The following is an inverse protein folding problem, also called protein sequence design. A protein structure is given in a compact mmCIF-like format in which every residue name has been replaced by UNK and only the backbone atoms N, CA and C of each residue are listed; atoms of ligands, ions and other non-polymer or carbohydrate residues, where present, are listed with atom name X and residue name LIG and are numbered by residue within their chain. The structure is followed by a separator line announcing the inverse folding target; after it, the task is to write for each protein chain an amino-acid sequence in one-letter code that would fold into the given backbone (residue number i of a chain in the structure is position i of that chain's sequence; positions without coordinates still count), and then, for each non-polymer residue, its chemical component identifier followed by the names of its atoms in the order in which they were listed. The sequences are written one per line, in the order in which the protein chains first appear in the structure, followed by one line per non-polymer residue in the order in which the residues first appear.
data_IF_669718259836
#
_entry.id   IF_669718259836
#
_cell.length_a   1.000
_cell.length_b   1.000
_cell.length_c   1.000
_cell.angle_alpha   90.00
_cell.angle_beta   90.00
_cell.angle_gamma   90.00
#
_symmetry.space_group_name_H-M   'P 1'
#
loop_
_entity.id
_entity.type
_entity.pdbx_description
1 polymer ?
#
# COMPACT_ATOMS: atom_id res chain seq x y z
N UNK A 1 16.06 -0.38 78.04
CA UNK A 1 16.17 0.24 78.67
C UNK A 1 17.76 0.87 78.99
N UNK A 2 18.05 2.49 77.85
CA UNK A 2 19.27 3.01 77.57
C UNK A 2 20.43 2.31 77.36
N UNK A 3 21.29 3.09 76.86
CA UNK A 3 21.38 4.37 75.68
C UNK A 3 22.72 4.65 75.58
N UNK A 4 23.04 5.55 74.07
CA UNK A 4 23.92 6.55 74.28
C UNK A 4 25.02 6.31 74.97
N UNK A 5 26.54 6.41 73.82
CA UNK A 5 27.33 7.03 73.10
C UNK A 5 28.55 7.95 73.89
N UNK A 6 29.41 8.37 73.19
CA UNK A 6 30.36 9.36 73.54
C UNK A 6 31.71 8.70 73.02
N UNK A 7 32.98 8.76 72.85
CA UNK A 7 33.13 11.13 71.70
C UNK A 7 34.75 10.54 71.99
N UNK A 8 35.28 11.25 70.89
CA UNK A 8 36.59 11.32 70.46
C UNK A 8 37.33 12.13 71.33
N UNK A 9 38.27 12.82 71.15
CA UNK A 9 38.95 12.77 69.83
C UNK A 9 40.65 12.76 70.17
N UNK A 10 41.28 12.72 69.05
CA UNK A 10 42.37 13.65 68.71
C UNK A 10 43.31 13.24 67.97
N UNK A 11 44.16 14.06 67.44
CA UNK A 11 45.00 14.47 65.62
C UNK A 11 46.95 14.24 66.21
N UNK A 12 47.22 13.71 65.16
CA UNK A 12 48.67 14.67 64.78
C UNK A 12 49.26 13.65 64.17
N UNK A 13 49.33 13.59 62.04
CA UNK A 13 50.33 14.57 61.93
C UNK A 13 50.73 14.44 60.74
N UNK A 14 51.34 14.74 59.33
CA UNK A 14 52.52 14.66 58.17
C UNK A 14 52.47 13.22 57.42
N UNK A 15 52.56 13.06 56.16
CA UNK A 15 52.73 14.13 55.15
C UNK A 15 53.13 13.91 53.87
N UNK A 16 52.75 14.07 52.81
CA UNK A 16 53.34 13.90 51.21
C UNK A 16 52.05 13.13 50.24
N UNK A 17 51.57 14.14 49.83
CA UNK A 17 51.61 14.37 48.09
C UNK A 17 51.66 12.93 47.28
N UNK A 18 51.49 13.01 45.73
CA UNK A 18 50.15 14.15 45.46
C UNK A 18 49.68 13.77 44.10
N UNK A 19 48.68 13.85 43.41
CA UNK A 19 47.93 13.22 42.25
C UNK A 19 48.49 13.79 41.02
N UNK A 20 47.81 12.62 39.89
CA UNK A 20 48.47 12.80 38.61
C UNK A 20 48.15 14.02 37.59
N UNK A 21 48.99 14.60 37.29
CA UNK A 21 48.64 15.84 35.48
C UNK A 21 47.88 15.01 34.62
N UNK A 22 46.90 15.92 34.20
CA UNK A 22 46.12 15.60 32.62
C UNK A 22 47.19 16.53 31.66
N UNK A 23 47.57 15.64 30.61
CA UNK A 23 48.00 15.47 29.67
C UNK A 23 47.19 16.17 28.35
N UNK A 24 47.64 17.43 28.08
CA UNK A 24 47.37 17.85 26.76
C UNK A 24 47.56 17.44 25.56
N UNK A 25 46.58 17.86 24.65
CA UNK A 25 47.16 17.39 23.41
C UNK A 25 47.59 18.70 22.72
N UNK A 26 48.81 18.81 21.83
CA UNK A 26 48.92 19.67 21.03
C UNK A 26 48.66 19.89 19.70
N UNK A 27 47.98 20.90 19.42
CA UNK A 27 47.45 21.13 17.48
C UNK A 27 48.46 21.02 16.46
N UNK A 28 48.31 20.63 15.84
CA UNK A 28 48.84 21.10 14.18
C UNK A 28 49.14 22.61 13.85
N UNK A 29 50.04 23.12 13.37
CA UNK A 29 50.65 24.27 12.63
C UNK A 29 51.28 23.76 11.43
N UNK A 30 50.22 24.14 10.42
CA UNK A 30 50.85 24.64 9.09
C UNK A 30 52.03 25.59 8.59
N UNK A 31 53.13 25.74 7.77
CA UNK A 31 53.64 26.58 7.54
C UNK A 31 52.97 26.82 5.66
N UNK A 32 52.89 27.84 5.02
CA UNK A 32 53.02 28.72 3.97
C UNK A 32 54.33 28.44 3.06
N UNK A 33 53.94 28.19 1.94
CA UNK A 33 54.74 28.01 0.56
C UNK A 33 55.75 28.82 0.49
N UNK A 34 56.56 28.80 -0.13
CA UNK A 34 57.06 29.66 -1.57
C UNK A 34 57.27 29.71 -2.72
N UNK A 35 57.09 30.07 -3.48
CA UNK A 35 57.58 30.40 -4.95
C UNK A 35 58.50 29.44 -6.00
N UNK A 36 58.01 30.02 -7.48
CA UNK A 36 58.49 29.47 -8.72
C UNK A 36 59.81 30.34 -9.03
N UNK A 37 60.14 30.07 -9.95
CA UNK A 37 60.53 30.82 -11.09
C UNK A 37 60.10 30.21 -12.51
N UNK A 38 59.61 30.65 -13.22
CA UNK A 38 59.86 30.32 -14.70
C UNK A 38 61.16 30.22 -15.50
N UNK A 39 61.62 29.41 -16.35
CA UNK A 39 61.03 29.18 -18.05
C UNK A 39 62.16 28.88 -18.57
N UNK A 40 61.89 28.39 -19.61
CA UNK A 40 62.14 28.12 -21.37
C UNK A 40 61.64 27.21 -22.05
N UNK A 41 60.87 27.37 -22.83
CA UNK A 41 60.54 26.73 -24.14
C UNK A 41 61.44 26.35 -25.29
N UNK A 42 60.41 25.47 -26.07
CA UNK A 42 61.19 24.89 -27.04
C UNK A 42 60.96 23.41 -28.14
N UNK A 43 59.74 23.88 -28.95
CA UNK A 43 59.21 22.85 -29.89
C UNK A 43 60.58 21.67 -30.92
N UNK A 44 59.89 20.98 -31.11
CA UNK A 44 59.65 20.68 -32.37
C UNK A 44 59.73 19.06 -33.01
N UNK A 45 58.42 18.72 -33.55
CA UNK A 45 58.12 17.30 -34.44
C UNK A 45 58.27 16.42 -34.56
N UNK A 46 57.26 15.41 -34.97
CA UNK A 46 57.38 14.10 -35.30
C UNK A 46 58.39 13.85 -36.44
N UNK A 47 58.23 12.44 -36.03
CA UNK A 47 58.02 11.04 -37.94
C UNK A 47 57.95 9.78 -37.19
N UNK A 48 57.77 8.70 -38.29
CA UNK A 48 56.65 7.71 -38.49
C UNK A 48 58.11 7.22 -38.90
N UNK A 49 57.27 5.71 -39.33
CA UNK A 49 57.82 4.18 -40.07
C UNK A 49 58.90 3.39 -39.39
N UNK A 50 58.52 2.29 -39.06
CA UNK A 50 57.95 1.32 -39.34
C UNK A 50 58.86 0.09 -40.79
N UNK A 51 58.66 -1.20 -40.24
CA UNK A 51 59.45 -2.65 -40.85
C UNK A 51 60.81 -2.51 -41.03
N UNK A 52 61.48 -4.03 -40.72
CA UNK A 52 61.01 -5.23 -41.00
C UNK A 52 61.80 -6.00 -40.16
N UNK A 53 61.55 -6.87 -39.91
CA UNK A 53 61.07 -8.64 -39.78
C UNK A 53 62.90 -9.56 -39.52
N UNK A 54 61.88 -10.72 -38.73
CA UNK A 54 63.00 -11.77 -38.72
C UNK A 54 62.71 -13.14 -37.86
N UNK A 55 62.06 -14.29 -38.66
CA UNK A 55 61.28 -15.50 -38.35
C UNK A 55 62.62 -15.96 -37.07
N UNK A 56 61.67 -17.25 -36.18
CA UNK A 56 61.62 -18.25 -36.48
C UNK A 56 60.70 -19.33 -35.84
N UNK A 57 60.83 -20.31 -36.43
CA UNK A 57 59.82 -21.25 -35.63
C UNK A 57 59.82 -21.78 -34.16
N UNK A 58 58.84 -22.87 -33.88
CA UNK A 58 57.56 -23.29 -34.20
C UNK A 58 56.98 -24.48 -33.28
N UNK A 59 55.90 -25.06 -34.08
CA UNK A 59 55.48 -26.28 -32.85
C UNK A 59 53.79 -25.92 -31.96
N UNK A 60 52.93 -26.86 -32.51
CA UNK A 60 52.15 -26.74 -33.74
C UNK A 60 51.35 -27.70 -33.23
N UNK A 61 49.95 -27.95 -33.46
CA UNK A 61 48.90 -28.71 -33.34
C UNK A 61 47.28 -28.72 -33.17
N UNK A 62 47.35 -28.70 -34.29
CA UNK A 62 45.61 -28.61 -35.62
C UNK A 62 44.14 -28.71 -34.57
N UNK A 63 43.45 -28.53 -34.38
CA UNK A 63 42.19 -27.95 -35.47
C UNK A 63 40.55 -27.86 -34.84
N UNK A 64 39.93 -27.96 -35.74
CA UNK A 64 39.33 -26.58 -36.29
C UNK A 64 37.84 -25.98 -36.41
N UNK A 65 37.48 -25.04 -36.76
CA UNK A 65 36.70 -24.60 -37.81
C UNK A 65 35.05 -24.76 -36.87
N UNK A 66 34.02 -23.41 -37.98
CA UNK A 66 33.75 -22.84 -38.51
C UNK A 66 32.45 -22.04 -37.94
N UNK A 67 32.97 -20.14 -38.26
CA UNK A 67 32.53 -19.64 -39.76
C UNK A 67 30.87 -19.21 -40.09
N UNK A 68 30.72 -18.09 -39.32
CA UNK A 68 29.58 -17.62 -40.12
C UNK A 68 29.20 -16.76 -41.44
N UNK A 69 28.17 -16.89 -42.23
CA UNK A 69 27.27 -15.76 -41.94
C UNK A 69 26.03 -16.10 -42.75
N UNK A 70 24.83 -14.84 -42.85
CA UNK A 70 23.34 -14.89 -43.26
C UNK A 70 23.30 -14.92 -44.58
N UNK A 71 22.24 -14.41 -45.29
CA UNK A 71 21.44 -13.11 -45.26
C UNK A 71 19.59 -13.46 -45.34
N UNK A 72 18.96 -12.00 -45.38
CA UNK A 72 17.52 -12.35 -45.93
C UNK A 72 16.41 -12.45 -45.83
N UNK A 73 15.32 -11.87 -45.81
CA UNK A 73 14.89 -10.40 -46.11
C UNK A 73 13.15 -10.24 -45.89
N UNK A 74 12.51 -9.22 -45.47
CA UNK A 74 11.44 -8.30 -46.35
C UNK A 74 10.76 -7.33 -45.70
N UNK A 75 10.37 -5.92 -45.87
CA UNK A 75 9.36 -5.28 -45.53
C UNK A 75 8.79 -4.83 -44.35
N UNK A 76 8.82 -3.94 -43.78
CA UNK A 76 8.10 -2.82 -44.58
C UNK A 76 6.46 -2.37 -44.46
N UNK A 77 5.73 -1.70 -44.25
CA UNK A 77 6.08 -0.20 -43.81
C UNK A 77 4.89 0.52 -42.55
N UNK A 78 5.53 2.06 -42.00
CA UNK A 78 6.06 3.35 -42.25
C UNK A 78 4.01 3.89 -42.19
N UNK A 79 3.98 4.97 -41.10
CA UNK A 79 3.21 5.91 -41.28
C UNK A 79 3.24 7.00 -40.70
N UNK A 80 3.84 8.37 -40.46
CA UNK A 80 3.85 9.19 -40.02
C UNK A 80 2.50 10.17 -39.57
N UNK A 81 2.08 11.05 -38.58
CA UNK A 81 1.59 12.07 -39.03
C UNK A 81 1.17 12.68 -37.59
N UNK A 82 2.75 14.12 -37.53
CA UNK A 82 2.01 15.87 -37.22
C UNK A 82 0.55 16.10 -36.02
N UNK A 83 0.87 16.74 -35.15
CA UNK A 83 0.31 17.50 -34.18
C UNK A 83 -1.01 18.60 -35.01
N UNK A 84 -1.68 19.13 -34.24
CA UNK A 84 -1.24 20.57 -33.75
C UNK A 84 -1.60 21.47 -32.57
N UNK A 85 -1.46 22.72 -32.35
CA UNK A 85 -1.27 23.59 -31.15
C UNK A 85 -2.98 24.01 -30.94
N UNK A 86 -3.34 24.68 -29.89
CA UNK A 86 -3.60 25.50 -29.58
C UNK A 86 -4.68 25.90 -28.07
N UNK A 87 -3.91 26.66 -27.60
CA UNK A 87 -4.30 27.57 -26.59
C UNK A 87 -6.16 27.95 -26.66
N UNK A 88 -6.73 28.46 -25.52
CA UNK A 88 -6.49 28.81 -23.98
C UNK A 88 -8.00 29.05 -23.51
N UNK A 89 -8.22 29.75 -22.13
CA UNK A 89 -9.14 30.35 -21.46
C UNK A 89 -10.33 29.13 -20.74
N UNK A 90 -10.53 29.31 -19.39
CA UNK A 90 -10.83 29.99 -18.55
C UNK A 90 -11.28 30.17 -17.13
N UNK A 91 -11.12 30.93 -16.28
CA UNK A 91 -12.47 31.67 -14.92
C UNK A 91 -11.90 30.21 -13.87
N UNK A 92 -12.35 31.23 -12.82
CA UNK A 92 -12.05 31.18 -11.50
C UNK A 92 -11.35 31.88 -10.14
N UNK A 93 -11.66 32.94 -10.12
CA UNK A 93 -11.75 34.09 -9.36
C UNK A 93 -12.08 33.02 -8.10
N UNK A 94 -11.46 33.84 -6.31
CA UNK A 94 -11.68 34.82 -5.70
C UNK A 94 -10.85 34.16 -4.04
N UNK A 95 -10.20 35.08 -3.63
CA UNK A 95 -10.40 36.27 -2.57
C UNK A 95 -9.02 37.14 -2.42
N UNK A 96 -9.29 38.21 -1.72
CA UNK A 96 -8.74 39.25 -1.18
C UNK A 96 -8.58 38.64 0.40
N UNK A 97 -7.72 39.51 1.02
CA UNK A 97 -6.86 40.91 1.62
C UNK A 97 -5.76 40.47 2.31
N UNK A 98 -4.59 40.98 2.29
CA UNK A 98 -4.21 42.93 2.44
C UNK A 98 -4.27 42.80 4.17
N UNK A 99 -3.59 43.46 5.16
CA UNK A 99 -2.38 44.95 4.84
C UNK A 99 -1.28 44.75 5.64
N UNK A 100 -0.16 44.95 5.79
CA UNK A 100 0.25 45.98 5.75
C UNK A 100 1.69 46.22 6.70
N UNK A 101 2.47 47.34 6.65
CA UNK A 101 3.10 48.45 6.23
C UNK A 101 4.17 48.90 6.94
N UNK A 102 5.08 48.62 6.17
CA UNK A 102 6.29 50.08 5.87
C UNK A 102 7.94 49.41 5.13
N UNK A 103 8.27 50.30 4.47
CA UNK A 103 8.80 51.36 3.19
C UNK A 103 10.16 50.98 3.61
N UNK A 104 10.99 50.48 2.45
CA UNK A 104 11.96 51.72 1.38
C UNK A 104 13.13 51.58 2.17
N UNK A 105 14.42 51.61 1.14
CA UNK A 105 14.63 52.63 0.05
C UNK A 105 15.97 51.62 -0.98
N UNK A 106 15.52 51.73 -2.13
CA UNK A 106 16.98 51.01 -3.28
C UNK A 106 17.06 52.07 -3.45
N UNK A 107 18.81 51.74 -3.92
CA UNK A 107 19.21 52.46 -5.21
C UNK A 107 20.87 52.96 -5.61
N UNK A 108 21.23 52.64 -6.88
CA UNK A 108 22.02 52.92 -7.50
C UNK A 108 23.22 52.53 -7.78
N UNK A 109 24.69 52.45 -8.32
CA UNK A 109 24.19 52.25 -9.84
C UNK A 109 26.07 51.90 -9.88
N UNK A 110 26.23 51.02 -11.06
CA UNK A 110 26.84 51.20 -12.28
C UNK A 110 28.27 51.48 -12.73
N UNK A 111 28.97 50.72 -13.78
CA UNK A 111 29.51 50.85 -14.82
C UNK A 111 31.17 50.90 -14.46
N UNK A 112 31.89 50.03 -15.64
CA UNK A 112 33.11 49.81 -16.20
C UNK A 112 33.82 50.98 -16.19
N UNK A 113 35.19 50.74 -16.36
CA UNK A 113 35.98 51.20 -17.50
C UNK A 113 37.78 50.96 -17.19
N UNK A 114 38.10 50.47 -17.97
CA UNK A 114 39.64 49.93 -18.39
C UNK A 114 40.61 51.59 -18.11
N UNK A 115 41.71 51.64 -18.11
CA UNK A 115 42.94 51.85 -18.85
C UNK A 115 43.17 53.66 -17.86
N UNK A 116 44.42 52.81 -17.48
CA UNK A 116 45.77 54.28 -17.50
C UNK A 116 46.00 55.19 -16.28
N UNK A 117 46.47 55.41 -15.69
CA UNK A 117 48.10 55.46 -15.16
C UNK A 117 48.43 55.62 -14.07
N UNK A 118 49.62 55.59 -13.72
CA UNK A 118 50.82 55.60 -12.79
C UNK A 118 51.09 56.55 -11.26
N UNK A 119 51.82 55.85 -10.79
CA UNK A 119 52.29 56.95 -9.80
C UNK A 119 51.67 56.61 -8.27
N UNK A 120 52.49 55.65 -7.69
CA UNK A 120 53.32 56.43 -6.39
C UNK A 120 52.50 57.48 -5.31
N UNK A 121 52.07 57.19 -4.38
CA UNK A 121 52.42 57.55 -2.56
C UNK A 121 51.73 56.72 -1.62
N UNK A 122 52.58 55.80 -1.09
CA UNK A 122 52.98 55.75 -0.25
C UNK A 122 52.42 56.94 0.91
N UNK A 123 52.20 56.63 2.35
CA UNK A 123 52.19 55.76 3.34
C UNK A 123 51.30 55.86 4.34
N UNK A 124 50.58 54.70 5.19
CA UNK A 124 50.93 55.00 6.72
C UNK A 124 49.42 54.86 7.36
N UNK A 125 49.29 53.69 8.07
CA UNK A 125 48.25 53.50 9.44
C UNK A 125 47.12 53.93 9.54
N UNK A 126 45.92 53.67 9.23
CA UNK A 126 44.95 53.40 10.09
C UNK A 126 44.31 52.48 11.01
N UNK A 127 44.88 51.92 12.23
CA UNK A 127 44.32 51.06 13.06
C UNK A 127 42.56 51.28 12.89
N UNK A 128 41.62 50.88 12.15
CA UNK A 128 40.51 50.93 12.11
C UNK A 128 39.67 50.29 13.53
N UNK A 129 40.09 50.64 14.97
CA UNK A 129 38.94 50.20 15.82
C UNK A 129 37.68 49.48 15.52
N UNK A 130 37.26 48.42 15.19
CA UNK A 130 36.08 48.18 14.91
C UNK A 130 34.67 49.47 15.84
N UNK A 131 34.13 49.98 14.93
CA UNK A 131 33.30 50.79 15.78
C UNK A 131 32.69 49.66 16.90
N UNK A 132 32.45 50.57 17.58
CA UNK A 132 32.26 49.81 19.02
C UNK A 132 30.34 48.96 19.05
N UNK A 133 29.73 49.85 17.86
CA UNK A 133 28.28 49.13 17.16
C UNK A 133 28.46 48.01 16.82
N UNK A 134 29.75 47.24 15.42
CA UNK A 134 30.11 46.28 14.67
C UNK A 134 30.68 45.24 16.07
N UNK A 135 30.88 45.61 16.95
CA UNK A 135 30.90 44.77 17.95
C UNK A 135 29.52 44.07 18.71
N UNK A 136 29.12 45.51 19.47
CA UNK A 136 27.43 44.95 19.98
C UNK A 136 26.97 44.01 18.80
N UNK A 137 26.75 44.50 17.76
CA UNK A 137 25.97 43.67 16.28
C UNK A 137 26.70 42.33 16.72
N UNK A 138 27.59 41.54 16.23
CA UNK A 138 28.17 40.44 16.76
C UNK A 138 28.00 39.73 18.07
N UNK A 139 28.31 41.03 18.99
CA UNK A 139 27.88 40.28 20.52
C UNK A 139 26.68 39.77 20.52
N UNK A 140 25.57 40.46 19.78
CA UNK A 140 24.13 40.39 19.42
C UNK A 140 23.88 38.92 18.96
N UNK A 141 24.73 38.63 17.75
CA UNK A 141 24.55 37.41 17.01
C UNK A 141 25.08 36.56 17.79
N UNK A 142 26.16 36.61 18.06
CA UNK A 142 26.79 35.53 19.38
C UNK A 142 25.51 34.99 20.19
N UNK A 143 25.15 35.98 20.89
CA UNK A 143 24.16 36.05 21.91
C UNK A 143 22.89 34.99 21.49
N UNK A 144 22.48 35.54 20.07
CA UNK A 144 21.02 34.72 19.18
C UNK A 144 21.44 33.44 19.53
N UNK A 145 22.47 33.27 18.91
CA UNK A 145 23.34 32.06 18.33
C UNK A 145 23.01 30.85 19.75
N UNK A 146 23.95 31.07 20.38
CA UNK A 146 24.13 30.52 22.01
C UNK A 146 22.51 30.54 22.78
N UNK A 147 21.66 31.52 22.62
CA UNK A 147 20.63 31.46 22.94
C UNK A 147 19.20 30.12 21.90
N UNK A 148 19.82 30.35 20.47
CA UNK A 148 19.38 29.52 20.03
C UNK A 148 19.94 27.89 20.26
N UNK A 149 20.95 27.39 20.67
CA UNK A 149 21.81 26.10 20.87
C UNK A 149 21.59 26.22 22.22
N UNK A 150 21.24 27.29 23.49
CA UNK A 150 20.97 26.57 24.56
C UNK A 150 18.91 26.20 24.95
N UNK A 151 18.15 26.48 23.69
CA UNK A 151 16.59 26.55 23.41
C UNK A 151 16.92 25.09 22.69
N UNK A 152 17.53 24.49 22.08
CA UNK A 152 17.75 22.94 21.68
C UNK A 152 18.49 22.01 22.73
N UNK A 153 19.41 22.70 23.22
CA UNK A 153 19.67 21.39 24.41
C UNK A 153 18.53 21.07 26.00
N UNK A 154 17.30 22.49 25.59
CA UNK A 154 16.81 22.39 26.33
C UNK A 154 16.01 21.57 26.43
N UNK A 155 15.33 21.51 24.93
CA UNK A 155 14.20 20.48 24.13
C UNK A 155 15.14 18.83 24.21
N UNK A 156 15.71 19.07 23.73
CA UNK A 156 16.48 17.60 23.74
C UNK A 156 16.38 16.95 25.46
N UNK A 157 17.22 18.22 26.80
CA UNK A 157 16.23 17.61 27.71
C UNK A 157 15.46 16.72 28.31
N UNK A 158 14.53 17.87 27.71
CA UNK A 158 13.13 17.73 28.14
C UNK A 158 12.37 16.38 27.44
N UNK A 159 13.03 15.70 26.28
CA UNK A 159 13.02 14.47 25.56
C UNK A 159 13.42 13.79 26.37
N UNK A 160 14.62 13.75 26.34
CA UNK A 160 15.28 12.53 27.15
C UNK A 160 14.68 12.30 28.53
N UNK A 161 14.36 13.28 29.26
CA UNK A 161 13.43 13.42 30.85
C UNK A 161 12.22 12.25 30.24
N UNK A 162 11.44 13.08 29.25
CA UNK A 162 10.30 12.04 29.19
C UNK A 162 10.21 10.72 28.91
N UNK A 163 11.27 10.40 28.10
CA UNK A 163 11.66 8.58 27.57
C UNK A 163 12.56 8.31 29.51
N UNK A 164 13.37 8.50 29.87
CA UNK A 164 13.47 8.32 30.75
C UNK A 164 12.04 8.05 31.81
N UNK A 165 11.46 9.11 32.14
CA UNK A 165 9.98 8.93 32.66
C UNK A 165 9.46 7.79 32.22
N UNK A 166 8.82 7.32 31.09
CA UNK A 166 8.68 6.06 30.27
C UNK A 166 9.57 5.33 30.27
N UNK A 167 11.09 5.04 30.34
CA UNK A 167 11.57 4.06 30.99
C UNK A 167 11.17 3.42 32.68
N UNK A 168 11.40 4.32 33.20
CA UNK A 168 11.27 4.36 34.55
C UNK A 168 9.54 3.48 34.89
N UNK A 169 8.59 4.01 34.23
CA UNK A 169 7.07 3.45 33.89
C UNK A 169 7.06 2.07 33.33
N UNK A 170 8.06 1.77 32.58
CA UNK A 170 7.73 0.44 31.90
C UNK A 170 8.76 -0.51 32.93
N UNK A 171 9.72 0.14 33.63
CA UNK A 171 10.55 -0.73 34.52
C UNK A 171 9.59 -0.94 35.96
N UNK A 172 8.63 0.02 36.16
CA UNK A 172 7.46 -0.11 37.15
C UNK A 172 6.58 -0.68 36.90
N UNK A 173 5.97 -0.88 35.58
CA UNK A 173 5.49 -2.02 35.20
C UNK A 173 5.73 -3.42 34.93
N UNK A 174 7.21 -3.73 34.56
CA UNK A 174 7.50 -5.10 34.95
C UNK A 174 8.04 -5.32 36.23
N UNK A 175 8.52 -4.60 37.17
CA UNK A 175 8.11 -5.03 38.73
C UNK A 175 6.74 -5.11 39.45
N UNK A 176 5.90 -4.20 38.90
CA UNK A 176 4.81 -5.03 38.87
C UNK A 176 3.86 -6.17 38.67
N UNK A 177 3.80 -6.68 37.34
CA UNK A 177 3.94 -7.99 36.83
C UNK A 177 4.63 -8.57 38.01
N UNK A 178 5.80 -8.74 38.04
CA UNK A 178 6.81 -9.48 38.90
C UNK A 178 5.86 -9.06 40.12
N UNK A 179 5.35 -8.14 40.84
CA UNK A 179 5.07 -8.33 42.57
C UNK A 179 3.96 -8.91 42.96
N UNK A 180 2.93 -9.32 41.72
CA UNK A 180 1.82 -10.41 41.97
C UNK A 180 0.47 -9.33 42.63
N UNK A 181 -0.31 -8.51 41.80
CA UNK A 181 -1.45 -7.98 42.17
C UNK A 181 -2.47 -8.42 40.92
N UNK A 182 -1.35 -8.73 39.75
CA UNK A 182 -2.74 -9.25 38.46
C UNK A 182 -2.46 -10.98 38.60
N UNK A 183 -1.89 -11.82 38.72
CA UNK A 183 -1.29 -12.65 38.89
C UNK A 183 -2.62 -14.20 39.40
N UNK A 184 -3.59 -13.90 39.44
CA UNK A 184 -4.96 -14.58 39.93
C UNK A 184 -5.63 -15.16 38.40
N UNK A 185 -4.85 -14.43 37.18
CA UNK A 185 -6.12 -14.87 35.98
C UNK A 185 -4.67 -15.24 34.97
N UNK A 186 -3.84 -15.27 35.16
CA UNK A 186 -2.96 -15.77 34.12
C UNK A 186 -1.52 -16.70 34.53
N UNK A 187 -2.26 -18.00 35.42
CA UNK A 187 -1.73 -18.86 35.65
C UNK A 187 -1.81 -20.15 34.53
N UNK A 188 -2.31 -20.44 32.94
CA UNK A 188 -2.06 -21.43 32.31
C UNK A 188 -1.33 -20.58 31.01
N UNK A 189 -0.79 -19.98 30.87
CA UNK A 189 0.45 -19.83 29.54
C UNK A 189 1.29 -19.23 29.35
N UNK A 190 2.39 -20.10 30.27
CA UNK A 190 3.51 -19.80 29.93
C UNK A 190 4.76 -19.00 31.24
N UNK A 191 4.65 -19.21 32.31
CA UNK A 191 5.55 -19.18 33.08
C UNK A 191 6.44 -20.87 33.16
N UNK A 192 7.43 -20.82 32.40
CA UNK A 192 8.67 -21.61 32.90
C UNK A 192 9.97 -20.42 33.61
N UNK A 193 10.08 -20.81 34.90
CA UNK A 193 11.20 -20.36 35.30
C UNK A 193 11.95 -19.96 34.47
N UNK A 194 13.05 -18.41 33.82
CA UNK A 194 14.28 -18.45 33.54
C UNK A 194 14.89 -19.88 34.28
N UNK A 195 15.00 -20.84 33.35
CA UNK A 195 15.62 -22.38 33.11
C UNK A 195 17.04 -21.94 33.71
N UNK A 196 17.22 -22.91 34.85
CA UNK A 196 19.29 -22.90 35.23
C UNK A 196 19.99 -22.77 34.10
N UNK A 197 19.56 -23.44 33.11
CA UNK A 197 20.74 -23.66 31.64
C UNK A 197 20.53 -21.89 31.30
N UNK A 198 19.82 -21.00 30.96
CA UNK A 198 20.29 -19.53 31.04
C UNK A 198 21.32 -18.94 31.86
N UNK A 199 21.32 -19.40 32.82
CA UNK A 199 22.41 -19.08 33.78
C UNK A 199 23.87 -19.80 33.95
N UNK A 200 23.75 -20.57 33.17
CA UNK A 200 24.70 -21.54 33.25
C UNK A 200 25.31 -21.14 31.80
N UNK A 201 24.56 -20.90 30.62
CA UNK A 201 24.86 -20.40 29.50
C UNK A 201 25.59 -19.12 29.84
N UNK A 202 25.14 -18.26 30.77
CA UNK A 202 25.52 -17.12 31.02
C UNK A 202 27.05 -17.03 31.73
N UNK A 203 27.21 -18.00 32.72
CA UNK A 203 28.60 -18.13 33.15
C UNK A 203 29.61 -18.85 32.41
N UNK A 204 28.84 -19.33 31.36
CA UNK A 204 29.64 -20.18 29.69
C UNK A 204 30.27 -18.49 28.88
N UNK A 205 29.35 -17.90 28.94
CA UNK A 205 29.48 -17.00 27.91
C UNK A 205 30.91 -15.77 29.00
N UNK A 206 30.69 -15.90 30.46
CA UNK A 206 31.77 -15.18 30.79
C UNK A 206 32.81 -15.67 30.83
N UNK A 207 33.24 -16.95 31.01
CA UNK A 207 34.36 -17.65 31.57
C UNK A 207 34.63 -17.75 29.57
N UNK A 208 34.15 -18.13 28.54
CA UNK A 208 34.67 -17.36 27.33
C UNK A 208 35.21 -15.74 26.67
N UNK A 209 34.41 -15.25 27.30
CA UNK A 209 34.56 -14.08 27.50
C UNK A 209 36.35 -13.81 28.42
N UNK A 210 36.68 -14.54 29.50
CA UNK A 210 37.58 -14.54 30.12
C UNK A 210 38.72 -14.85 29.35
N UNK A 211 38.44 -16.22 29.03
CA UNK A 211 39.57 -17.30 28.12
C UNK A 211 39.98 -16.02 26.97
N UNK A 212 38.97 -15.48 26.19
CA UNK A 212 39.02 -14.51 24.85
C UNK A 212 40.39 -13.43 25.61
N UNK A 213 39.71 -12.33 26.58
CA UNK A 213 40.56 -11.89 27.30
C UNK A 213 42.28 -12.09 27.67
N UNK A 214 42.25 -13.64 27.82
CA UNK A 214 43.99 -13.95 28.15
C UNK A 214 44.77 -14.23 27.16
N UNK A 215 44.03 -14.88 26.33
CA UNK A 215 44.07 -14.84 24.77
C UNK A 215 44.67 -13.77 24.22
N UNK A 216 43.91 -12.64 24.23
CA UNK A 216 44.28 -11.05 23.62
C UNK A 216 45.10 -10.68 24.40
N UNK A 217 45.92 -10.94 25.66
CA UNK A 217 46.78 -10.44 26.04
C UNK A 217 48.05 -11.14 26.19
N UNK A 218 47.71 -12.83 25.91
CA UNK A 218 48.91 -13.33 25.63
C UNK A 218 49.81 -12.93 24.33
N UNK A 219 49.01 -12.75 23.56
CA UNK A 219 48.84 -12.33 21.95
C UNK A 219 49.69 -11.10 22.02
N UNK A 220 49.34 -10.13 22.50
CA UNK A 220 49.45 -8.88 22.65
C UNK A 220 50.79 -8.79 23.23
N UNK A 221 51.43 -9.86 24.30
CA UNK A 221 52.69 -10.03 24.57
C UNK A 221 53.75 -10.52 23.42
N UNK A 222 53.19 -11.74 22.98
CA UNK A 222 53.45 -12.30 21.92
C UNK A 222 54.10 -11.14 20.72
N UNK A 223 53.30 -10.39 20.06
CA UNK A 223 53.31 -9.15 18.77
C UNK A 223 54.32 -8.49 19.75
N UNK A 224 54.52 -7.95 20.49
CA UNK A 224 55.46 -7.14 21.85
C UNK A 224 56.85 -7.33 21.60
N UNK A 225 56.89 -9.19 21.97
CA UNK A 225 58.44 -9.48 22.04
C UNK A 225 58.68 -9.79 20.22
N UNK A 226 58.14 -10.20 19.39
CA UNK A 226 58.34 -10.61 18.00
C UNK A 226 58.87 -8.75 17.51
N UNK A 227 58.10 -7.39 17.47
CA UNK A 227 58.38 -6.39 16.98
C UNK A 227 59.51 -5.97 17.79
N UNK A 228 59.73 -6.19 18.90
CA UNK A 228 61.21 -5.69 20.01
C UNK A 228 62.03 -6.58 18.95
N UNK A 229 62.11 -7.92 18.42
CA UNK A 229 63.32 -8.69 17.85
C UNK A 229 63.72 -7.94 16.70
N UNK A 230 62.31 -7.80 15.90
CA UNK A 230 62.68 -6.99 14.64
C UNK A 230 62.79 -5.90 14.89
N UNK A 231 62.58 -5.09 15.50
CA UNK A 231 63.33 -3.82 15.57
C UNK A 231 64.67 -3.48 15.99
N UNK A 232 65.12 -4.68 16.65
CA UNK A 232 66.45 -4.76 17.26
C UNK A 232 67.23 -5.31 15.49
N UNK A 233 66.66 -6.33 15.07
CA UNK A 233 67.06 -6.85 13.47
C UNK A 233 67.67 -5.75 12.58
N UNK A 234 66.24 -4.85 12.79
CA UNK A 234 66.48 -3.49 11.91
C UNK A 234 67.74 -2.28 11.88
N UNK A 235 67.75 -1.99 13.25
CA UNK A 235 69.00 -1.58 13.94
C UNK A 235 69.94 -1.92 13.34
N UNK A 236 70.17 -3.05 13.88
CA UNK A 236 71.86 -3.72 12.79
C UNK A 236 71.58 -3.44 12.05
N UNK A 237 70.97 -4.06 11.10
CA UNK A 237 70.96 -3.98 9.77
C UNK A 237 71.26 -2.37 8.97
N UNK A 238 70.81 -1.47 9.89
CA UNK A 238 70.88 0.16 9.02
C UNK A 238 72.04 0.56 9.76
N UNK A 239 72.65 0.11 10.73
CA UNK A 239 74.15 0.27 11.41
C UNK A 239 75.26 -0.42 10.17
N UNK A 240 74.67 -1.81 9.82
CA UNK A 240 75.53 -2.14 8.81
C UNK A 240 75.86 -1.53 7.43
N UNK A 241 74.46 -1.04 7.05
CA UNK A 241 74.23 -0.24 6.09
C UNK A 241 74.74 1.53 6.00
N UNK A 242 74.74 1.79 7.26
CA UNK A 242 75.48 3.04 6.99
C UNK A 242 77.10 2.81 7.39
N UNK A 243 77.80 2.00 8.02
CA UNK A 243 79.17 1.82 7.92
C UNK A 243 79.27 1.85 6.83
N UNK A 244 79.02 0.18 5.77
CA UNK A 244 78.86 0.51 4.13
C UNK A 244 79.18 1.86 3.57
N UNK A 245 77.59 2.69 3.89
CA UNK A 245 77.54 3.62 3.06
C UNK A 245 79.22 4.70 3.35
N UNK A 246 79.10 4.92 4.56
CA UNK A 246 80.29 5.70 5.19
C UNK A 246 81.78 5.64 4.19
N UNK A 247 82.07 4.06 4.51
CA UNK A 247 83.33 3.59 3.64
C UNK A 247 83.09 3.98 2.10
N UNK A 248 82.06 3.73 1.35
CA UNK A 248 81.44 4.02 0.02
C UNK A 248 81.99 5.43 0.07
N UNK A 249 81.24 6.42 0.77
CA UNK A 249 81.45 7.89 0.42
C UNK A 249 83.05 8.16 0.45
N UNK A 250 83.68 7.55 1.40
CA UNK A 250 85.53 8.22 1.89
C UNK A 250 85.75 7.48 0.78
N UNK A 251 85.65 6.17 -0.08
CA UNK A 251 85.98 5.94 -1.06
C UNK A 251 86.08 6.80 -2.40
N UNK A 252 84.93 6.92 -2.36
CA UNK A 252 84.70 8.55 -3.44
C UNK A 252 84.86 9.42 -3.30
N UNK A 253 85.59 10.08 -1.92
CA UNK A 253 86.35 11.46 -1.88
C UNK A 253 87.45 11.07 -2.01
N UNK A 254 88.17 9.98 -1.69
CA UNK A 254 89.66 9.92 -1.86
C UNK A 254 89.46 9.54 -3.31
N UNK A 255 88.64 8.66 -4.67
CA UNK A 255 88.94 8.69 -5.60
C UNK A 255 89.09 9.99 -6.47
N UNK A 256 87.97 11.02 -6.29
CA UNK A 256 87.40 12.21 -7.04
C UNK A 256 88.98 13.50 -6.38
N UNK A 257 89.31 12.85 -5.01
CA UNK A 257 90.66 13.67 -4.71
C UNK A 257 92.14 13.20 -5.56
N UNK A 258 92.29 11.86 -5.40
CA UNK A 258 93.18 11.72 -6.45
C UNK A 258 92.91 11.81 -7.85
N UNK A 259 92.15 11.80 -8.69
CA UNK A 259 91.74 12.33 -9.92
C UNK A 259 91.84 14.30 -9.93
N UNK A 260 91.32 14.68 -9.26
CA UNK A 260 91.42 16.25 -9.27
C UNK A 260 92.50 16.94 -8.41
N UNK A 261 93.72 15.94 -7.76
CA UNK A 261 94.79 15.86 -7.25
C UNK A 261 96.26 15.99 -7.88
N UNK A 262 96.20 15.47 -9.31
CA UNK A 262 97.13 15.10 -10.58
C UNK A 262 97.18 16.46 -11.31
N UNK A 263 96.16 17.47 -11.35
CA UNK A 263 96.32 18.28 -12.45
C UNK A 263 95.18 19.21 -11.95
N UNK A 264 95.80 20.98 -12.67
CA UNK A 264 94.92 21.76 -13.09
C UNK A 264 93.80 23.08 -12.36
N UNK A 265 93.82 22.51 -10.85
CA UNK A 265 92.47 23.45 -10.62
C UNK A 265 93.00 24.80 -10.16
N UNK A 266 92.82 26.37 -10.22
CA UNK A 266 93.32 27.30 -10.11
C UNK A 266 92.72 27.35 -8.33
N UNK A 267 93.84 26.73 -7.66
CA UNK A 267 93.09 26.92 -6.24
C UNK A 267 94.07 26.03 -5.52
N UNK A 268 94.59 25.21 -6.06
CA UNK A 268 95.39 23.56 -5.40
C UNK A 268 94.50 22.54 -4.68
N UNK A 269 95.04 21.96 -4.16
CA UNK A 269 94.33 20.55 -3.51
C UNK A 269 93.60 20.84 -2.52
N UNK A 270 93.56 22.31 -1.53
CA UNK A 270 92.52 22.92 -0.45
C UNK A 270 91.43 23.11 -1.25
N UNK A 271 91.33 23.64 -2.38
CA UNK A 271 90.22 24.61 -3.10
C UNK A 271 89.53 23.09 -3.76
N UNK A 272 90.03 22.23 -4.11
CA UNK A 272 89.26 20.82 -4.74
C UNK A 272 88.49 19.87 -3.59
N UNK A 273 89.56 19.91 -2.53
CA UNK A 273 89.10 19.32 -1.59
C UNK A 273 87.26 19.61 -0.71
N UNK A 274 87.34 21.29 -0.86
CA UNK A 274 85.85 22.25 -0.47
C UNK A 274 84.98 22.02 -1.38
N UNK A 275 85.02 21.68 -3.15
CA UNK A 275 84.26 21.50 -3.73
C UNK A 275 84.31 19.78 -3.56
N UNK A 276 84.29 18.81 -3.11
CA UNK A 276 84.48 17.56 -3.52
C UNK A 276 83.49 17.24 -2.07
N UNK A 277 83.63 18.06 -0.70
CA UNK A 277 83.27 18.05 0.41
C UNK A 277 81.46 19.10 -0.13
N UNK A 278 81.45 20.41 -0.67
CA UNK A 278 80.59 20.72 -1.06
C UNK A 278 79.24 19.44 -2.04
N UNK A 279 80.10 19.04 -2.89
CA UNK A 279 79.06 18.06 -3.64
C UNK A 279 79.00 16.86 -3.52
N UNK A 280 79.64 16.45 -2.04
CA UNK A 280 79.33 15.14 -1.05
C UNK A 280 77.95 15.37 -0.23
N UNK A 281 78.34 16.80 0.22
CA UNK A 281 76.99 17.16 1.63
C UNK A 281 75.46 17.18 0.82
N UNK A 282 75.69 18.35 -0.75
CA UNK A 282 74.36 18.13 -1.69
C UNK A 282 73.93 16.68 -2.13
N UNK A 283 74.64 15.68 -2.41
CA UNK A 283 74.23 14.52 -2.22
C UNK A 283 73.57 13.46 -1.81
N UNK A 284 74.41 14.02 -0.32
CA UNK A 284 73.68 13.53 1.12
C UNK A 284 72.18 14.00 1.01
N UNK A 285 72.47 15.07 1.32
CA UNK A 285 70.97 15.96 1.08
C UNK A 285 69.88 15.47 0.14
N UNK A 286 70.25 15.18 -1.31
CA UNK A 286 69.49 14.43 -2.40
C UNK A 286 69.04 12.75 -1.72
N UNK A 287 70.04 12.29 -1.15
CA UNK A 287 69.40 11.04 -1.05
C UNK A 287 68.80 10.69 0.27
N UNK A 288 68.84 11.90 1.36
CA UNK A 288 68.10 11.92 2.34
C UNK A 288 66.35 12.38 2.09
N UNK A 289 66.42 13.33 1.34
CA UNK A 289 65.13 13.88 0.33
C UNK A 289 64.52 12.64 -0.57
N UNK A 290 65.44 11.78 -0.98
CA UNK A 290 64.71 10.37 -2.10
C UNK A 290 64.80 9.52 -0.53
N UNK A 291 65.11 9.38 0.43
CA UNK A 291 64.88 7.94 1.40
C UNK A 291 63.08 8.53 1.87
N UNK A 292 62.94 9.79 2.38
CA UNK A 292 61.78 10.50 3.01
C UNK A 292 61.15 9.92 2.08
N UNK A 293 60.96 10.57 0.45
CA UNK A 293 59.90 10.25 -0.25
C UNK A 293 59.43 8.76 -1.16
N UNK A 294 60.66 8.05 -0.81
CA UNK A 294 60.41 6.59 -1.18
C UNK A 294 59.64 6.01 0.34
N UNK A 295 59.83 6.48 1.61
CA UNK A 295 59.24 6.00 2.74
C UNK A 295 57.75 6.42 2.48
N UNK A 296 57.51 7.52 1.92
CA UNK A 296 56.14 8.22 2.07
C UNK A 296 55.85 7.30 0.91
N UNK A 297 55.80 6.98 -0.60
CA UNK A 297 55.18 5.85 -1.34
C UNK A 297 55.11 4.88 -1.07
N UNK A 298 55.70 3.84 -0.11
CA UNK A 298 55.91 3.17 0.34
C UNK A 298 54.34 3.01 1.44
N UNK A 299 53.90 4.25 2.20
CA UNK A 299 53.36 4.24 3.08
C UNK A 299 51.97 4.51 2.10
N UNK A 300 51.70 5.24 1.07
CA UNK A 300 51.05 5.34 0.53
C UNK A 300 50.29 4.60 -0.39
N UNK A 301 51.02 3.66 -0.91
CA UNK A 301 51.22 2.33 -1.42
C UNK A 301 50.45 1.53 -0.75
N UNK A 302 50.43 0.75 0.55
CA UNK A 302 50.02 0.40 1.58
C UNK A 302 48.74 1.04 2.07
N UNK A 303 48.60 2.09 2.10
CA UNK A 303 47.35 3.07 2.38
C UNK A 303 46.13 2.47 1.05
N UNK A 304 46.81 2.55 0.41
CA UNK A 304 45.74 2.50 -1.36
C UNK A 304 44.91 1.65 -1.55
N UNK A 305 46.18 0.07 -1.16
CA UNK A 305 46.13 -1.19 -0.45
C UNK A 305 44.74 -1.82 0.45
N UNK A 306 45.11 -0.88 1.46
CA UNK A 306 44.11 -0.95 3.01
C UNK A 306 43.08 -0.50 2.35
N UNK A 307 42.75 0.87 1.76
CA UNK A 307 41.41 1.32 1.54
C UNK A 307 40.58 0.35 0.05
N UNK A 308 41.73 0.36 -0.79
CA UNK A 308 40.65 -0.62 -1.85
C UNK A 308 40.30 -2.02 -1.56
N UNK A 309 41.05 -2.44 -0.40
CA UNK A 309 40.74 -3.96 0.40
C UNK A 309 39.42 -4.23 0.82
N UNK A 310 39.18 -2.74 1.88
CA UNK A 310 38.28 -1.82 2.51
C UNK A 310 36.69 -2.00 1.35
N UNK A 311 37.22 -1.24 0.55
CA UNK A 311 36.37 -0.65 -0.37
C UNK A 311 35.19 -2.05 -1.04
N UNK A 312 36.47 -3.20 -1.54
CA UNK A 312 36.09 -4.38 -2.18
C UNK A 312 35.21 -5.39 -1.04
N UNK A 313 35.72 -5.25 0.25
CA UNK A 313 34.71 -6.06 1.45
C UNK A 313 33.40 -5.36 1.80
N UNK A 314 33.54 -3.98 1.14
CA UNK A 314 31.82 -3.01 1.49
C UNK A 314 30.91 -3.53 0.10
N UNK A 315 31.94 -3.57 -1.18
CA UNK A 315 30.82 -3.24 -1.66
C UNK A 315 30.25 -5.31 -2.16
N UNK A 316 31.09 -5.78 -1.95
CA UNK A 316 30.58 -7.48 -1.99
C UNK A 316 29.47 -7.82 -0.73
N UNK A 317 29.78 -6.93 0.47
CA UNK A 317 28.23 -6.98 1.30
C UNK A 317 26.92 -6.25 0.68
N UNK A 318 27.40 -4.83 0.20
CA UNK A 318 26.39 -4.10 -0.77
C UNK A 318 25.75 -4.99 -1.74
N UNK A 319 26.49 -5.30 -2.46
CA UNK A 319 25.90 -6.17 -3.74
C UNK A 319 25.13 -7.49 -3.01
N UNK A 320 25.73 -8.31 -2.59
CA UNK A 320 24.51 -9.38 -1.61
C UNK A 320 23.71 -8.81 -0.89
N UNK A 321 23.25 -7.48 -0.54
CA UNK A 321 22.32 -7.14 0.01
C UNK A 321 21.39 -6.69 -1.00
N UNK A 322 21.54 -6.14 -2.29
CA UNK A 322 20.78 -5.24 -2.81
C UNK A 322 20.61 -6.99 -3.99
N UNK A 323 21.63 -8.26 -4.31
CA UNK A 323 20.91 -9.37 -5.02
C UNK A 323 19.70 -9.54 -4.31
N UNK A 324 19.89 -9.84 -2.33
CA UNK A 324 18.62 -10.14 -2.13
C UNK A 324 17.53 -9.66 -2.18
N UNK A 325 17.90 -8.16 -2.35
CA UNK A 325 16.21 -7.37 -2.20
C UNK A 325 16.03 -7.31 -3.96
N UNK A 326 16.60 -7.84 -4.41
CA UNK A 326 15.95 -7.56 -5.79
C UNK A 326 15.49 -9.49 -6.41
N UNK A 327 15.99 -10.32 -5.51
CA UNK A 327 15.35 -11.65 -5.48
C UNK A 327 14.14 -12.30 -4.78
N UNK A 328 14.22 -11.00 -3.52
CA UNK A 328 12.75 -10.61 -2.50
C UNK A 328 11.92 -9.98 -3.84
N UNK A 329 11.91 -8.63 -4.36
CA UNK A 329 10.50 -8.19 -4.89
C UNK A 329 10.65 -9.18 -6.49
N UNK A 330 11.67 -10.08 -6.90
CA UNK A 330 11.09 -11.24 -7.73
C UNK A 330 10.26 -12.11 -6.98
N UNK A 331 10.04 -12.50 -6.53
CA UNK A 331 9.45 -13.02 -5.33
C UNK A 331 8.17 -12.05 -4.93
N UNK A 332 8.15 -11.53 -4.57
CA UNK A 332 6.92 -10.51 -4.31
C UNK A 332 6.56 -10.01 -5.57
N UNK A 333 6.52 -9.89 -6.41
CA UNK A 333 6.16 -9.72 -8.35
C UNK A 333 5.23 -10.75 -8.87
N UNK A 334 5.84 -12.37 -8.59
CA UNK A 334 5.66 -12.86 -8.53
C UNK A 334 4.46 -13.69 -8.04
N UNK A 335 4.24 -13.64 -6.65
CA UNK A 335 3.30 -13.59 -5.60
C UNK A 335 2.01 -12.66 -6.37
N UNK A 336 2.15 -11.79 -6.76
CA UNK A 336 1.18 -10.99 -7.10
C UNK A 336 0.67 -10.93 -8.67
N UNK A 337 1.46 -11.74 -9.34
CA UNK A 337 0.62 -12.18 -10.72
C UNK A 337 0.57 -13.36 -10.36
N UNK A 338 0.29 -14.42 -9.76
CA UNK A 338 -0.34 -15.55 -9.40
C UNK A 338 -1.62 -15.20 -8.79
N UNK A 339 -1.69 -14.17 -7.77
CA UNK A 339 -2.62 -14.20 -7.21
C UNK A 339 -3.83 -13.27 -8.04
N UNK A 340 -3.49 -12.34 -9.16
CA UNK A 340 -4.40 -12.00 -10.39
C UNK A 340 -4.90 -12.80 -11.04
N UNK A 341 -3.82 -13.49 -11.62
CA UNK A 341 -4.56 -14.93 -12.31
C UNK A 341 -5.38 -15.75 -11.45
N UNK A 342 -5.35 -15.84 -10.35
CA UNK A 342 -6.37 -16.50 -9.68
C UNK A 342 -7.52 -15.60 -9.59
N UNK A 343 -7.47 -14.10 -9.15
CA UNK A 343 -8.99 -13.24 -9.40
C UNK A 343 -8.94 -13.92 -11.06
N UNK A 344 -8.99 -13.57 -11.64
CA UNK A 344 -8.82 -13.42 -13.20
C UNK A 344 -9.92 -14.37 -13.44
N UNK A 345 -9.02 -15.66 -12.58
CA UNK A 345 -9.63 -17.12 -12.69
C UNK A 345 -11.63 -16.91 -12.14
N UNK A 346 -11.44 -16.42 -11.00
CA UNK A 346 -12.45 -16.10 -10.23
C UNK A 346 -13.21 -15.64 -11.25
N UNK A 347 -13.40 -14.55 -11.66
CA UNK A 347 -13.68 -13.29 -12.55
C UNK A 347 -14.72 -14.15 -13.85
N UNK A 348 -13.85 -14.87 -14.18
CA UNK A 348 -14.25 -15.77 -15.49
C UNK A 348 -15.29 -16.54 -15.29
N UNK A 349 -15.49 -17.51 -14.14
CA UNK A 349 -16.16 -18.04 -13.04
C UNK A 349 -17.57 -17.68 -13.16
N UNK A 350 -17.57 -16.72 -12.59
CA UNK A 350 -18.55 -15.29 -11.91
C UNK A 350 -19.60 -15.03 -13.35
N UNK A 351 -18.61 -14.63 -14.53
CA UNK A 351 -18.83 -14.55 -15.65
C UNK A 351 -20.15 -15.41 -16.17
N UNK A 352 -19.17 -16.77 -16.50
CA UNK A 352 -20.20 -17.82 -16.56
C UNK A 352 -21.31 -18.09 -16.10
N UNK A 353 -21.17 -17.94 -14.76
CA UNK A 353 -22.71 -17.94 -13.72
C UNK A 353 -23.68 -17.03 -14.19
N UNK A 354 -23.16 -15.99 -14.52
CA UNK A 354 -24.18 -14.89 -14.79
C UNK A 354 -24.63 -15.08 -16.32
N UNK A 355 -23.47 -15.50 -17.07
CA UNK A 355 -24.07 -16.03 -18.51
C UNK A 355 -25.43 -17.20 -18.59
N UNK A 356 -24.94 -18.39 -17.52
CA UNK A 356 -25.91 -19.39 -17.28
C UNK A 356 -27.34 -19.19 -16.40
N UNK A 357 -27.44 -17.87 -15.59
CA UNK A 357 -28.30 -17.45 -15.55
C UNK A 357 -29.30 -16.34 -16.09
N UNK A 358 -28.26 -15.97 -16.63
CA UNK A 358 -29.08 -14.79 -18.08
C UNK A 358 -29.91 -16.33 -18.63
N UNK A 359 -29.38 -16.97 -19.55
CA UNK A 359 -30.19 -18.19 -20.11
C UNK A 359 -31.25 -18.62 -19.05
N UNK A 360 -31.18 -19.10 -18.01
CA UNK A 360 -32.00 -20.12 -17.11
C UNK A 360 -33.41 -18.87 -17.27
N UNK A 361 -33.27 -17.39 -16.81
CA UNK A 361 -34.07 -15.76 -16.75
C UNK A 361 -34.93 -16.24 -17.84
N UNK A 362 -33.94 -16.03 -18.84
CA UNK A 362 -34.68 -16.08 -20.46
C UNK A 362 -35.67 -17.22 -20.74
N UNK A 363 -35.55 -18.69 -20.62
CA UNK A 363 -36.20 -19.65 -20.63
C UNK A 363 -37.25 -19.27 -20.10
N UNK A 364 -36.92 -18.61 -18.51
CA UNK A 364 -38.19 -18.38 -17.52
C UNK A 364 -39.34 -17.75 -18.36
N UNK A 365 -38.82 -16.66 -18.38
CA UNK A 365 -39.61 -15.44 -19.30
C UNK A 365 -40.30 -16.02 -20.36
N UNK A 366 -39.47 -16.72 -21.32
CA UNK A 366 -40.21 -17.17 -22.04
C UNK A 366 -41.64 -18.62 -21.59
N UNK A 367 -41.53 -19.21 -21.05
CA UNK A 367 -42.42 -19.95 -20.20
C UNK A 367 -43.30 -19.18 -19.82
N UNK A 368 -42.96 -18.38 -18.76
CA UNK A 368 -43.88 -17.42 -18.23
C UNK A 368 -45.01 -16.74 -19.65
N UNK A 369 -44.48 -16.29 -20.48
CA UNK A 369 -45.30 -15.57 -21.56
C UNK A 369 -46.04 -16.55 -21.79
N UNK A 370 -45.61 -18.01 -22.49
CA UNK A 370 -46.35 -18.73 -23.19
C UNK A 370 -47.31 -19.16 -22.08
N UNK A 371 -47.30 -19.31 -20.40
CA UNK A 371 -48.30 -19.30 -19.89
C UNK A 371 -49.39 -18.24 -19.89
N UNK A 372 -49.23 -17.12 -19.77
CA UNK A 372 -50.17 -16.01 -19.88
C UNK A 372 -50.77 -15.64 -20.93
N UNK A 373 -50.10 -15.99 -21.88
CA UNK A 373 -50.95 -16.09 -23.34
C UNK A 373 -52.12 -17.31 -23.43
N UNK A 374 -52.18 -18.17 -22.94
CA UNK A 374 -52.81 -19.92 -22.34
C UNK A 374 -53.54 -18.96 -21.67
N UNK A 375 -53.50 -18.54 -20.32
CA UNK A 375 -54.24 -17.86 -19.22
C UNK A 375 -55.04 -17.33 -20.06
N UNK A 376 -54.53 -16.03 -20.10
CA UNK A 376 -55.48 -15.27 -21.21
C UNK A 376 -56.77 -15.27 -22.54
N UNK A 377 -56.38 -16.97 -23.27
CA UNK A 377 -57.33 -17.75 -24.10
C UNK A 377 -58.14 -18.48 -22.98
N UNK A 378 -58.01 -18.72 -21.88
CA UNK A 378 -58.65 -19.56 -21.02
C UNK A 378 -59.72 -18.34 -20.60
N UNK A 379 -59.44 -17.00 -20.30
CA UNK A 379 -60.05 -16.40 -19.34
C UNK A 379 -61.01 -15.80 -20.60
N UNK A 380 -60.75 -15.99 -22.06
CA UNK A 380 -61.62 -15.29 -22.94
C UNK A 380 -62.58 -16.57 -22.91
N UNK A 381 -62.06 -17.57 -22.85
CA UNK A 381 -63.44 -18.87 -23.22
C UNK A 381 -64.35 -19.13 -22.33
N UNK A 382 -63.76 -18.74 -20.45
CA UNK A 382 -64.43 -18.38 -19.55
C UNK A 382 -65.73 -17.58 -19.46
N UNK A 383 -65.33 -15.81 -20.01
CA UNK A 383 -65.95 -15.23 -20.43
C UNK A 383 -67.03 -15.51 -21.51
N UNK A 384 -66.58 -15.94 -22.32
CA UNK A 384 -67.83 -16.51 -23.39
C UNK A 384 -68.79 -17.68 -22.62
N UNK A 385 -68.50 -18.37 -22.22
CA UNK A 385 -69.25 -19.61 -21.39
C UNK A 385 -70.43 -18.76 -20.59
N UNK A 386 -69.43 -17.59 -19.76
CA UNK A 386 -70.21 -17.02 -18.41
C UNK A 386 -71.42 -16.05 -19.62
N UNK A 387 -71.30 -16.03 -20.57
CA UNK A 387 -72.00 -15.04 -21.36
C UNK A 387 -73.03 -15.91 -21.88
N UNK A 388 -72.88 -16.89 -22.33
CA UNK A 388 -73.95 -18.16 -22.82
C UNK A 388 -74.90 -18.26 -21.39
N UNK A 389 -73.97 -18.52 -20.34
CA UNK A 389 -75.41 -19.16 -19.57
C UNK A 389 -75.50 -17.84 -18.94
N UNK A 390 -75.56 -16.59 -18.98
CA UNK A 390 -76.54 -15.19 -18.56
C UNK A 390 -77.79 -15.61 -19.28
N UNK A 391 -77.22 -15.45 -20.75
CA UNK A 391 -78.37 -15.40 -21.77
C UNK A 391 -79.23 -16.67 -21.44
N UNK A 392 -78.86 -18.03 -21.52
CA UNK A 392 -79.97 -19.02 -21.02
C UNK A 392 -80.61 -19.23 -20.00
N UNK A 393 -79.96 -18.31 -18.58
CA UNK A 393 -80.96 -17.92 -17.63
C UNK A 393 -81.93 -16.96 -17.95
N UNK A 394 -81.69 -15.79 -18.85
CA UNK A 394 -82.35 -14.90 -19.57
C UNK A 394 -83.30 -15.41 -20.11
N UNK A 395 -83.32 -15.99 -20.93
CA UNK A 395 -84.33 -16.80 -22.01
C UNK A 395 -85.01 -17.94 -20.84
N UNK A 396 -84.67 -18.78 -20.21
CA UNK A 396 -85.12 -19.07 -18.94
C UNK A 396 -86.21 -18.64 -17.86
N UNK A 397 -85.92 -17.21 -17.94
CA UNK A 397 -86.47 -16.46 -16.88
C UNK A 397 -87.86 -16.29 -17.63
N UNK A 398 -87.83 -15.92 -19.10
CA UNK A 398 -88.85 -15.43 -20.03
C UNK A 398 -89.71 -16.53 -20.30
N UNK A 399 -88.96 -18.00 -20.38
CA UNK A 399 -90.09 -18.81 -20.71
C UNK A 399 -90.38 -19.06 -19.17
N UNK A 400 -90.22 -18.98 -18.31
CA UNK A 400 -91.03 -19.50 -17.11
C UNK A 400 -92.47 -18.39 -17.19
N UNK A 401 -91.57 -16.76 -17.30
CA UNK A 401 -93.04 -15.76 -17.31
C UNK A 401 -93.89 -15.97 -18.04
N UNK A 402 -93.70 -16.54 -19.27
CA UNK A 402 -94.53 -16.99 -20.10
C UNK A 402 -95.62 -18.29 -20.42
N UNK A 403 -95.30 -19.14 -19.50
CA UNK A 403 -95.61 -20.57 -18.52
C UNK A 403 -96.67 -20.10 -17.23
N UNK A 404 -96.44 -19.19 -16.49
CA UNK A 404 -96.98 -18.71 -15.29
C UNK A 404 -97.76 -17.51 -16.21
N UNK A 405 -98.02 -16.71 -17.27
CA UNK A 405 -99.05 -16.29 -18.05
C UNK A 405 -100.10 -17.12 -18.44
N UNK A 406 -99.48 -18.64 -19.27
CA UNK A 406 -100.38 -19.31 -19.78
C UNK A 406 -101.08 -19.75 -18.42
N UNK A 407 -100.35 -20.26 -17.69
CA UNK A 407 -101.24 -20.87 -16.19
C UNK A 407 -102.40 -19.96 -15.84
N UNK A 408 -102.16 -18.53 -15.45
CA UNK A 408 -102.98 -17.81 -15.05
C UNK A 408 -104.25 -17.80 -15.88
N UNK A 409 -103.70 -17.37 -17.01
CA UNK A 409 -104.83 -17.70 -18.47
C UNK A 409 -106.10 -18.50 -18.41
N UNK A 410 -104.89 -19.57 -18.27
CA UNK A 410 -106.05 -21.16 -17.83
C UNK A 410 -106.80 -21.00 -17.03
N UNK A 411 -106.14 -20.67 -15.91
CA UNK A 411 -107.04 -20.72 -14.80
C UNK A 411 -108.32 -19.50 -15.05
N UNK A 412 -108.10 -18.59 -15.20
CA UNK A 412 -109.21 -17.43 -15.77
C UNK A 412 -110.27 -17.79 -16.48
N UNK A 413 -109.58 -18.79 -17.68
CA UNK A 413 -110.51 -19.49 -18.95
C UNK A 413 -111.40 -20.52 -17.76
N UNK A 414 -110.59 -21.10 -17.29
CA UNK A 414 -111.61 -22.54 -16.56
C UNK A 414 -112.73 -21.24 -15.47
N UNK A 415 -112.26 -20.43 -14.71
CA UNK A 415 -112.97 -20.01 -13.91
C UNK A 415 -114.39 -19.27 -15.25
N UNK A 416 -114.07 -18.63 -16.32
CA UNK A 416 -115.19 -18.05 -17.40
C UNK A 416 -116.23 -19.39 -17.35
N UNK A 417 -115.59 -20.34 -17.62
CA UNK A 417 -116.05 -21.41 -18.49
C UNK A 417 -117.21 -22.15 -17.39
N UNK A 418 -117.09 -21.66 -16.40
CA UNK A 418 -117.71 -21.99 -15.36
C UNK A 418 -118.74 -23.60 -15.25
N UNK A 419 -119.69 -23.93 -15.99
CA UNK A 419 -120.21 -24.88 -15.86
C UNK A 419 -119.80 -26.09 -17.05
N UNK A 420 -119.51 -25.11 -18.38
CA UNK A 420 -118.77 -25.61 -19.27
C UNK A 420 -117.92 -26.66 -19.66
N UNK A 421 -117.08 -26.13 -18.79
CA UNK A 421 -115.63 -26.85 -18.22
C UNK A 421 -116.30 -28.22 -17.69
N UNK A 422 -117.02 -28.23 -16.72
CA UNK A 422 -117.18 -29.41 -16.28
C UNK A 422 -118.44 -30.47 -17.17
N UNK A 423 -117.73 -31.13 -17.52
CA UNK A 423 -118.62 -32.07 -18.39
C UNK A 423 -119.53 -33.36 -17.74
N UNK A 424 -119.48 -34.15 -16.80
CA UNK A 424 -119.95 -34.79 -15.94
C UNK A 424 -121.08 -34.04 -15.35
N UNK A 425 -121.12 -32.67 -14.91
CA UNK A 425 -122.12 -31.87 -14.42
C UNK A 425 -122.91 -31.48 -15.78
N UNK A 426 -122.79 -31.36 -16.82
CA UNK A 426 -123.50 -31.06 -17.91
C UNK A 426 -124.51 -32.14 -17.62
N UNK A 427 -123.87 -33.69 -18.00
CA UNK A 427 -124.26 -34.63 -18.53
C UNK A 427 -125.23 -35.23 -17.43
N UNK A 428 -125.20 -34.83 -16.02
CA UNK A 428 -126.21 -34.71 -15.16
C UNK A 428 -127.01 -34.12 -15.20
N UNK A 429 -126.94 -32.53 -15.63
CA UNK A 429 -127.79 -31.64 -16.20
C UNK A 429 -129.13 -32.59 -16.76
N UNK A 430 -128.38 -32.97 -17.73
CA UNK A 430 -128.92 -33.18 -19.16
C UNK A 430 -130.11 -34.33 -19.05
N UNK A 431 -129.50 -35.13 -17.89
CA UNK A 431 -130.00 -36.56 -17.12
C UNK A 431 -131.17 -36.08 -16.52
N UNK A 432 -131.19 -35.08 -15.69
CA UNK A 432 -131.49 -34.30 -14.75
C UNK A 432 -133.22 -33.64 -15.50
N UNK A 433 -132.53 -33.01 -16.91
CA UNK A 433 -133.74 -32.41 -17.45
C UNK A 433 -134.99 -33.48 -18.06
N UNK A 434 -133.89 -34.09 -18.50
CA UNK A 434 -134.81 -35.57 -19.04
C UNK A 434 -135.76 -36.23 -18.12
N UNK A 435 -135.36 -36.34 -17.10
CA UNK A 435 -136.11 -36.77 -16.00
C UNK A 435 -136.94 -36.18 -15.44
N UNK A 436 -137.19 -35.04 -15.91
CA UNK A 436 -137.71 -33.69 -15.50
C UNK A 436 -139.01 -33.21 -16.18
N UNK A 437 -138.69 -33.81 -17.68
CA UNK A 437 -139.41 -33.77 -18.67
C UNK A 437 -140.37 -35.16 -18.68
N UNK A 438 -139.71 -36.18 -18.63
CA UNK A 438 -140.68 -37.24 -17.73
C UNK A 438 -141.39 -37.27 -16.74
N UNK A 439 -140.86 -37.11 -15.84
CA UNK A 439 -141.97 -36.37 -14.41
C UNK A 439 -143.25 -35.43 -14.95
N UNK A 440 -143.01 -34.36 -15.33
CA UNK A 440 -143.65 -33.12 -16.38
C UNK A 440 -144.93 -33.59 -16.76
N UNK A 441 -144.38 -34.89 -17.87
CA UNK A 441 -145.35 -35.80 -19.31
C UNK A 441 -146.30 -36.60 -17.61
N UNK A 442 -146.02 -37.00 -16.89
CA UNK A 442 -146.68 -38.17 -15.64
C UNK A 442 -147.17 -37.45 -14.95
N UNK A 443 -147.01 -36.24 -14.62
CA UNK A 443 -147.84 -34.87 -13.76
C UNK A 443 -149.13 -34.88 -14.68
N UNK A 444 -148.84 -34.53 -15.86
CA UNK A 444 -149.70 -34.25 -17.01
C UNK A 444 -150.89 -35.54 -17.38
N UNK A 445 -150.24 -36.90 -17.42
CA UNK A 445 -151.35 -37.84 -17.76
C UNK A 445 -152.24 -37.92 -16.36
N UNK A 446 -151.77 -37.69 -14.91
CA UNK A 446 -152.22 -37.79 -14.14
C UNK A 446 -153.44 -36.74 -13.47
N UNK A 447 -152.79 -35.44 -14.26
CA UNK A 447 -154.15 -34.54 -13.76
C UNK A 447 -155.48 -35.34 -14.85
N UNK A 448 -155.01 -35.62 -15.82
CA UNK A 448 -155.85 -35.75 -16.84
C UNK A 448 -156.95 -37.44 -16.62
N UNK A 449 -155.60 -38.05 -16.20
CA UNK A 449 -156.80 -39.12 -14.97
C UNK A 449 -157.62 -38.39 -13.96
N UNK A 450 -157.42 -37.36 -13.16
CA UNK A 450 -157.85 -36.88 -12.11
C UNK A 450 -158.89 -35.99 -12.65
N UNK A 451 -158.80 -35.48 -13.64
CA UNK A 451 -159.92 -34.78 -14.21
C UNK A 451 -161.10 -35.66 -15.17
N UNK A 452 -160.41 -36.82 -15.58
CA UNK A 452 -161.39 -38.08 -15.63
C UNK A 452 -162.16 -38.66 -15.08
N UNK A 453 -161.37 -38.93 -13.67
CA UNK A 453 -162.30 -39.77 -12.35
C UNK A 453 -162.93 -38.54 -11.73
N UNK A 454 -162.61 -37.15 -11.75
CA UNK A 454 -163.60 -35.88 -11.34
C UNK A 454 -165.01 -35.59 -11.96
N UNK A 455 -164.57 -36.10 -13.30
CA UNK A 455 -165.49 -36.25 -14.19
C UNK A 455 -166.49 -37.21 -14.22
N UNK A 456 -166.35 -38.81 -13.92
CA UNK A 456 -166.83 -39.54 -13.10
C UNK A 456 -167.82 -39.61 -11.96
N UNK A 457 -166.85 -38.81 -11.01
CA UNK A 457 -167.12 -38.54 -9.94
C UNK A 457 -168.32 -37.52 -9.81
N UNK A 458 -168.80 -36.79 -10.83
CA UNK A 458 -169.42 -35.68 -11.03
C UNK A 458 -170.63 -35.97 -11.77
N UNK A 459 -170.45 -37.12 -12.48
CA UNK A 459 -171.67 -38.17 -12.86
C UNK A 459 -172.53 -39.54 -12.10
N UNK A 460 -171.52 -39.80 -11.28
CA UNK A 460 -171.78 -40.46 -10.23
C UNK A 460 -172.90 -39.44 -8.64
N UNK A 461 -172.01 -38.18 -8.79
CA UNK A 461 -173.10 -37.37 -7.67
C UNK A 461 -174.00 -36.99 -8.31
N UNK A 462 -174.31 -37.24 -9.88
CA UNK A 462 -175.50 -36.59 -10.43
C UNK A 462 -176.77 -37.69 -10.52
N UNK A 463 -175.91 -38.91 -10.78
CA UNK A 463 -177.28 -40.68 -10.32
C UNK A 463 -177.08 -40.57 -9.39
N UNK A 464 -176.39 -40.01 -8.28
CA UNK A 464 -176.86 -40.07 -6.46
C UNK A 464 -177.72 -38.55 -6.27
N UNK A 465 -177.87 -37.80 -7.16
CA UNK A 465 -178.75 -36.60 -7.12
C UNK A 465 -180.23 -37.21 -7.71
N UNK A 466 -180.39 -37.60 -9.15
CA UNK A 466 -181.99 -38.43 -9.30
C UNK A 466 -182.32 -39.74 -8.59
N UNK A 467 -181.44 -40.45 -7.76
CA UNK A 467 -181.52 -41.03 -7.24
C UNK A 467 -182.68 -40.51 -5.83
N UNK A 468 -181.86 -39.64 -5.17
CA UNK A 468 -182.65 -38.46 -4.27
C UNK A 468 -183.87 -37.64 -4.31
N UNK A 469 -184.33 -37.83 -5.98
CA UNK A 469 -185.72 -37.07 -6.49
C UNK A 469 -186.55 -38.26 -6.48
N UNK A 470 -186.40 -39.50 -5.84
CA UNK A 470 -187.64 -40.80 -5.91
C UNK A 470 -187.90 -41.08 -4.59
N UNK A 471 -187.93 -40.11 -3.51
CA UNK A 471 -188.32 -40.22 -2.31
C UNK A 471 -188.88 -39.04 -1.87
N UNK A 472 -190.10 -39.67 -0.48
CA UNK A 472 -190.89 -38.48 -0.67
C UNK A 472 -190.86 -37.26 0.21
N UNK A 473 -191.30 -35.87 0.05
CA UNK A 473 -192.71 -35.48 -0.66
C UNK A 473 -193.21 -35.90 -2.14
#
# INVERSE_FOLDING_TARGET
MDGHSERGPAAAGAAGEEGPEQREWPADTEPEEPAKPESDGGLVESEKEREEAAEEEGRGKKAPSRGSPPPATASGEKAEREGPEAKEEGAGEEEEEKESTKKSVEGSGAKSELEQKGLDKEPEDESSEWTEEVQKRQEQQLRSELLEQYRSLVLERSQYQRYNIYLQHKIFEALRKKKGLDAAEVLDRGLEPESPEKEQAYLHYLAALEELKKQQADDLDWYHQELAQLKQLCTEQLSKVEKEWRAFQALKKQVVMQAMGSCQMRGGRQAALREVEQIQALEEKKEEEMSTVRLENVQLKQGLMHFETRMRAQEDVTEGLLLIDFEQLKIENQTFNEKVEERNEELLKLRSKVNNNVQIITHVKEKLHFVDIENACKRSQLLETEAQVALRRDILTKTKQARDSLRMDNIKLNQRCGLLGKELLLRDMEKKVDKTAVLKRRLESLKRHHAGLSLSCRGVKQKIREAKAFLPS
#
